data_IF_807454399916
#
_entry.id   IF_807454399916
#
_cell.length_a   1.000
_cell.length_b   1.000
_cell.length_c   1.000
_cell.angle_alpha   90.00
_cell.angle_beta   90.00
_cell.angle_gamma   90.00
#
_symmetry.space_group_name_H-M   'P 1'
#
loop_
_entity.id
_entity.type
_entity.pdbx_description
1 polymer ?
#
# COMPACT_ATOMS: atom_id res chain seq x y z
N UNK A 1 -17.08 8.20 53.48
CA UNK A 1 -16.43 8.18 51.88
C UNK A 1 -17.27 6.83 51.42
N UNK A 2 -17.86 7.26 50.53
CA UNK A 2 -18.69 5.51 49.79
C UNK A 2 -17.70 4.63 49.37
N UNK A 3 -17.35 3.54 49.88
CA UNK A 3 -16.83 2.82 48.78
C UNK A 3 -17.58 1.78 47.19
N UNK A 4 -17.52 2.89 46.15
CA UNK A 4 -18.26 2.24 45.29
C UNK A 4 -17.48 1.03 44.93
N UNK A 5 -18.49 -0.30 44.99
CA UNK A 5 -18.41 -1.66 44.24
C UNK A 5 -18.28 -1.52 43.17
N UNK A 6 -17.44 -1.75 42.28
CA UNK A 6 -17.32 -1.53 41.08
C UNK A 6 -18.34 -2.55 40.82
N UNK A 7 -19.99 -2.10 39.76
CA UNK A 7 -20.33 -2.83 39.39
C UNK A 7 -19.89 -3.58 37.93
N UNK A 8 -19.94 -4.63 37.59
CA UNK A 8 -19.19 -5.24 36.69
C UNK A 8 -20.43 -4.25 35.24
N UNK A 9 -19.39 -3.87 34.15
CA UNK A 9 -19.97 -3.72 32.95
C UNK A 9 -20.36 -4.74 33.09
N UNK A 10 -22.02 -5.45 32.18
CA UNK A 10 -22.52 -6.57 31.64
C UNK A 10 -22.57 -6.44 30.71
N UNK A 11 -21.07 -7.12 29.85
CA UNK A 11 -21.49 -7.52 28.39
C UNK A 11 -22.19 -8.51 28.92
N UNK A 12 -23.70 -9.21 27.79
CA UNK A 12 -24.21 -10.12 28.08
C UNK A 12 -23.62 -11.17 27.86
N UNK A 13 -23.81 -11.86 28.06
CA UNK A 13 -23.40 -13.51 28.33
C UNK A 13 -23.34 -13.77 26.86
N UNK A 14 -22.73 -14.47 25.90
CA UNK A 14 -22.89 -14.85 24.83
C UNK A 14 -22.99 -16.59 24.79
N UNK A 15 -23.53 -17.62 24.69
CA UNK A 15 -23.65 -18.98 24.62
C UNK A 15 -22.37 -19.57 23.99
N UNK A 16 -21.82 -18.51 23.19
CA UNK A 16 -20.39 -18.97 22.54
C UNK A 16 -19.30 -18.53 23.25
N UNK A 17 -19.86 -17.98 24.62
CA UNK A 17 -18.44 -18.12 25.94
C UNK A 17 -18.16 -18.98 26.13
N UNK A 18 -18.92 -20.01 25.94
CA UNK A 18 -18.58 -21.48 27.09
C UNK A 18 -18.20 -22.39 25.32
N UNK A 19 -17.56 -22.25 24.60
CA UNK A 19 -17.63 -22.81 23.16
C UNK A 19 -15.99 -22.65 22.78
N UNK A 20 -15.45 -24.42 23.14
CA UNK A 20 -13.93 -24.25 22.93
C UNK A 20 -13.68 -24.17 21.65
N UNK A 21 -12.72 -22.78 20.58
CA UNK A 21 -12.65 -22.42 19.57
C UNK A 21 -12.02 -23.45 18.96
N UNK A 22 -11.41 -24.65 19.00
CA UNK A 22 -11.03 -26.02 18.28
C UNK A 22 -12.33 -27.02 17.38
N UNK A 23 -13.05 -27.30 18.87
CA UNK A 23 -14.15 -28.42 18.56
C UNK A 23 -15.16 -27.63 18.42
N UNK A 24 -15.80 -26.28 18.46
CA UNK A 24 -16.73 -25.89 18.56
C UNK A 24 -18.04 -26.07 19.20
N UNK A 25 -17.90 -26.70 20.56
CA UNK A 25 -18.25 -27.60 21.42
C UNK A 25 -18.09 -26.71 23.11
N UNK A 26 -18.77 -27.15 23.81
CA UNK A 26 -19.17 -26.66 25.32
C UNK A 26 -17.36 -27.27 25.79
N UNK A 27 -16.77 -26.36 26.97
CA UNK A 27 -15.22 -26.92 27.20
C UNK A 27 -15.68 -27.83 27.94
N UNK A 28 -14.80 -28.75 27.67
CA UNK A 28 -14.31 -30.00 28.73
C UNK A 28 -12.93 -30.13 28.77
N UNK A 29 -13.02 -29.85 30.41
CA UNK A 29 -11.74 -29.55 31.04
C UNK A 29 -10.49 -28.68 30.53
N UNK A 30 -11.25 -27.57 30.55
CA UNK A 30 -10.55 -26.34 29.97
C UNK A 30 -9.21 -25.71 30.87
N UNK A 31 -8.27 -25.68 29.83
CA UNK A 31 -6.85 -25.93 29.98
C UNK A 31 -6.62 -24.07 29.71
N UNK A 32 -5.84 -23.71 30.58
CA UNK A 32 -5.28 -22.11 30.18
C UNK A 32 -3.84 -22.33 30.05
N UNK A 33 -3.39 -21.59 28.51
CA UNK A 33 -2.66 -22.30 27.46
C UNK A 33 -1.74 -20.67 28.73
N UNK A 34 0.20 -21.35 28.18
CA UNK A 34 0.34 -20.14 28.75
C UNK A 34 0.33 -18.88 27.80
N UNK A 35 0.26 -18.54 26.79
CA UNK A 35 -0.50 -17.22 26.37
C UNK A 35 -1.79 -16.67 26.82
N UNK A 36 -2.08 -17.51 27.76
CA UNK A 36 -3.69 -16.79 28.47
C UNK A 36 -4.99 -17.38 27.71
N UNK A 37 -5.09 -17.96 26.78
CA UNK A 37 -5.99 -18.29 26.08
C UNK A 37 -6.23 -20.18 26.52
N UNK A 38 -7.84 -20.43 26.22
CA UNK A 38 -8.30 -21.29 26.83
C UNK A 38 -8.94 -22.81 26.23
N UNK A 39 -8.29 -24.13 25.70
CA UNK A 39 -8.97 -24.64 25.11
C UNK A 39 -9.31 -26.06 25.99
N UNK A 40 -10.04 -26.79 25.42
CA UNK A 40 -10.46 -28.21 25.87
C UNK A 40 -9.38 -28.91 26.15
N UNK A 41 -8.68 -30.12 27.02
CA UNK A 41 -7.72 -30.93 27.56
C UNK A 41 -7.50 -31.77 25.86
N UNK A 42 -8.74 -32.37 25.58
CA UNK A 42 -8.25 -33.15 24.28
C UNK A 42 -8.00 -31.95 23.20
N UNK A 43 -8.48 -30.86 23.02
CA UNK A 43 -8.00 -30.01 21.94
C UNK A 43 -6.86 -29.29 22.22
N UNK A 44 -5.97 -29.19 23.31
CA UNK A 44 -4.86 -29.07 23.07
C UNK A 44 -3.65 -30.46 22.80
N UNK A 45 -3.82 -31.39 23.42
CA UNK A 45 -3.41 -32.59 23.08
C UNK A 45 -3.83 -32.91 21.73
N UNK A 46 -4.81 -32.58 21.04
CA UNK A 46 -4.85 -32.99 19.55
C UNK A 46 -4.08 -32.12 18.76
N UNK A 47 -3.72 -30.69 18.87
CA UNK A 47 -3.29 -29.50 18.46
C UNK A 47 -1.48 -30.11 18.82
N UNK A 48 -1.14 -30.44 20.02
CA UNK A 48 0.41 -30.87 20.06
C UNK A 48 0.86 -32.08 19.08
N UNK A 49 -0.03 -33.05 18.59
CA UNK A 49 0.34 -34.20 18.20
C UNK A 49 -0.23 -34.49 16.65
N UNK A 50 -0.62 -33.42 16.21
CA UNK A 50 -0.56 -33.05 14.74
C UNK A 50 0.92 -32.06 14.40
N UNK A 51 1.23 -31.65 15.34
CA UNK A 51 2.27 -30.85 14.81
C UNK A 51 3.49 -31.76 15.21
N UNK A 52 3.57 -32.80 15.33
CA UNK A 52 4.70 -34.11 15.71
C UNK A 52 4.74 -34.34 14.39
N UNK A 53 4.38 -34.35 13.07
CA UNK A 53 3.94 -34.94 11.98
C UNK A 53 4.60 -33.63 10.69
N UNK A 54 5.06 -32.56 11.17
CA UNK A 54 5.16 -31.59 9.93
C UNK A 54 6.27 -31.35 10.52
N UNK A 55 7.67 -31.02 8.91
CA UNK A 55 8.72 -30.60 9.42
C UNK A 55 9.24 -29.29 9.66
N UNK A 56 8.08 -28.39 10.19
CA UNK A 56 8.13 -27.15 10.46
C UNK A 56 7.10 -26.79 11.76
N UNK A 57 7.71 -27.08 12.67
CA UNK A 57 7.42 -26.35 14.50
C UNK A 57 6.11 -25.88 14.59
N UNK A 58 4.97 -26.60 14.74
CA UNK A 58 3.65 -25.88 15.29
C UNK A 58 3.31 -26.46 16.58
N UNK A 59 3.87 -26.73 17.84
CA UNK A 59 3.05 -26.71 19.21
C UNK A 59 2.48 -25.75 19.43
N UNK A 60 1.78 -24.77 18.72
CA UNK A 60 1.69 -23.51 19.31
C UNK A 60 0.30 -23.48 19.37
N UNK A 61 0.14 -22.10 20.02
CA UNK A 61 -1.69 -22.39 20.20
C UNK A 61 -2.14 -21.58 19.12
N UNK A 62 -3.48 -22.11 18.43
CA UNK A 62 -4.20 -22.04 17.52
C UNK A 62 -4.84 -20.43 16.97
N UNK A 63 -4.80 -19.79 18.10
CA UNK A 63 -5.06 -18.07 18.04
C UNK A 63 -4.23 -17.27 17.91
N UNK A 64 -2.97 -17.51 18.57
CA UNK A 64 -1.87 -16.55 18.32
C UNK A 64 -0.39 -17.08 18.45
N UNK A 65 -0.63 -18.07 18.36
CA UNK A 65 1.01 -18.96 17.49
C UNK A 65 1.82 -19.00 18.27
N UNK A 66 1.70 -18.24 19.38
CA UNK A 66 2.87 -18.97 20.73
C UNK A 66 2.52 -20.44 21.21
N UNK A 67 4.34 -21.39 21.84
CA UNK A 67 4.26 -22.27 22.01
C UNK A 67 3.58 -22.42 23.15
N UNK A 68 2.75 -23.60 23.06
CA UNK A 68 1.80 -24.00 24.06
C UNK A 68 3.20 -24.99 25.43
N UNK A 69 4.17 -25.53 24.82
CA UNK A 69 5.11 -25.81 25.73
C UNK A 69 6.65 -25.96 25.06
N UNK A 70 7.61 -25.62 25.80
CA UNK A 70 9.17 -25.08 25.76
C UNK A 70 9.77 -26.13 25.17
N UNK A 71 10.68 -25.97 23.99
CA UNK A 71 11.06 -27.13 23.43
C UNK A 71 12.07 -27.95 24.15
N UNK A 72 12.35 -27.96 25.77
CA UNK A 72 13.19 -28.81 26.42
C UNK A 72 12.02 -29.89 27.12
N UNK A 73 10.88 -29.88 27.27
CA UNK A 73 10.21 -30.24 27.86
C UNK A 73 9.41 -31.23 26.71
N UNK A 74 9.26 -31.33 25.36
CA UNK A 74 9.26 -31.87 24.37
C UNK A 74 9.67 -33.06 24.36
N UNK A 75 10.41 -33.35 24.68
CA UNK A 75 11.88 -34.54 24.45
C UNK A 75 11.30 -35.68 25.62
N UNK A 76 10.81 -35.14 27.05
CA UNK A 76 10.59 -36.23 28.37
C UNK A 76 8.91 -36.67 28.81
N UNK A 77 8.13 -36.25 28.06
CA UNK A 77 6.93 -36.58 28.36
C UNK A 77 5.96 -36.92 27.54
N UNK A 78 5.19 -38.04 28.00
CA UNK A 78 4.16 -37.87 27.52
C UNK A 78 2.78 -36.39 26.79
N UNK A 79 2.17 -36.17 26.25
CA UNK A 79 1.49 -35.10 25.96
C UNK A 79 0.46 -35.04 26.72
N UNK A 80 -0.34 -36.24 27.23
CA UNK A 80 -1.15 -35.91 28.53
C UNK A 80 -0.79 -35.51 29.71
N UNK A 81 0.71 -35.75 30.31
CA UNK A 81 1.06 -34.87 31.48
C UNK A 81 1.66 -34.00 31.33
N UNK A 82 1.91 -33.28 30.25
CA UNK A 82 2.45 -32.03 29.98
C UNK A 82 0.87 -31.30 30.06
N UNK A 83 0.14 -31.23 29.87
CA UNK A 83 -1.49 -30.78 29.70
C UNK A 83 -2.23 -31.31 30.83
N UNK A 84 -1.75 -31.73 31.66
CA UNK A 84 -2.11 -32.09 32.66
C UNK A 84 -1.59 -31.15 33.78
N UNK A 85 -0.64 -30.47 33.33
CA UNK A 85 0.11 -29.94 34.34
C UNK A 85 -0.54 -28.16 34.10
N UNK A 86 -0.85 -28.24 32.98
CA UNK A 86 -1.91 -26.98 32.83
C UNK A 86 -2.77 -26.81 33.66
N UNK A 87 -2.71 -25.19 34.08
CA UNK A 87 -3.98 -24.87 34.63
C UNK A 87 -5.06 -25.16 34.56
N UNK A 88 -6.11 -25.89 34.89
CA UNK A 88 -7.44 -26.09 34.57
C UNK A 88 -8.08 -24.61 35.05
N UNK A 89 -9.04 -24.28 34.13
CA UNK A 89 -10.14 -23.28 34.13
C UNK A 89 -11.48 -23.42 34.52
N UNK A 90 -11.33 -23.73 35.69
CA UNK A 90 -12.83 -23.95 37.19
C UNK A 90 -13.72 -23.26 37.08
N UNK A 91 -13.15 -21.94 36.64
CA UNK A 91 -14.53 -20.96 36.64
C UNK A 91 -15.52 -21.12 35.16
N UNK A 92 -14.31 -21.28 34.01
CA UNK A 92 -14.86 -21.66 33.18
C UNK A 92 -16.02 -22.64 32.65
N UNK A 93 -15.28 -23.93 33.44
CA UNK A 93 -15.99 -25.35 33.73
C UNK A 93 -17.24 -24.99 34.57
N UNK A 94 -17.42 -24.51 35.28
CA UNK A 94 -18.35 -23.94 36.22
C UNK A 94 -19.65 -23.52 35.54
N UNK A 95 -19.05 -22.31 34.95
CA UNK A 95 -19.92 -21.57 33.37
C UNK A 95 -20.76 -22.75 32.89
N UNK A 96 -19.78 -23.31 32.28
CA UNK A 96 -20.46 -24.24 31.08
C UNK A 96 -21.43 -25.23 32.06
N UNK A 97 -21.27 -24.97 33.11
CA UNK A 97 -22.40 -26.56 33.89
C UNK A 97 -23.47 -25.37 34.19
N UNK A 98 -23.36 -24.13 34.68
CA UNK A 98 -24.21 -23.14 35.07
C UNK A 98 -24.95 -22.74 33.52
N UNK A 99 -24.76 -22.71 32.86
CA UNK A 99 -25.00 -23.01 30.84
C UNK A 99 -26.04 -23.69 30.85
N UNK A 100 -25.06 -25.18 31.10
CA UNK A 100 -26.33 -26.67 30.83
C UNK A 100 -27.43 -26.31 31.91
N UNK A 101 -27.30 -26.03 33.18
CA UNK A 101 -28.26 -26.43 33.73
C UNK A 101 -29.51 -25.48 33.42
N UNK A 102 -29.67 -24.54 32.42
CA UNK A 102 -30.56 -23.56 32.19
C UNK A 102 -30.58 -24.15 30.66
N UNK A 103 -30.15 -24.66 29.62
CA UNK A 103 -30.51 -24.39 28.49
C UNK A 103 -31.70 -25.55 28.09
N UNK A 104 -32.00 -26.90 28.35
CA UNK A 104 -33.35 -27.19 27.91
C UNK A 104 -33.21 -29.25 28.48
N UNK A 105 -32.95 -29.66 29.67
CA UNK A 105 -32.95 -30.88 30.34
C UNK A 105 -33.04 -30.57 31.53
N UNK A 106 -33.97 -29.45 32.56
CA UNK A 106 -34.36 -29.41 33.59
C UNK A 106 -35.04 -30.28 34.30
N UNK A 107 -34.31 -31.34 34.61
CA UNK A 107 -35.12 -32.42 35.67
C UNK A 107 -34.75 -31.63 37.66
N UNK A 108 -36.08 -32.02 38.11
CA UNK A 108 -36.23 -31.96 39.40
C UNK A 108 -35.20 -32.84 39.76
N UNK A 109 -34.48 -32.59 40.54
CA UNK A 109 -33.35 -33.65 41.65
C UNK A 109 -33.60 -34.08 42.42
N UNK A 110 -34.83 -34.33 42.75
CA UNK A 110 -35.35 -35.34 43.55
C UNK A 110 -36.64 -36.34 43.19
N UNK A 111 -37.46 -35.75 41.94
CA UNK A 111 -38.23 -36.38 41.53
C UNK A 111 -38.64 -36.65 39.97
N UNK A 112 -37.31 -36.50 39.24
CA UNK A 112 -37.08 -36.66 37.90
C UNK A 112 -38.14 -35.52 36.66
N UNK A 113 -39.40 -35.05 37.79
CA UNK A 113 -40.11 -33.49 36.71
C UNK A 113 -39.48 -32.54 36.23
N UNK A 114 -39.93 -31.74 35.70
CA UNK A 114 -39.87 -30.85 35.22
C UNK A 114 -39.09 -29.64 36.13
N UNK A 115 -38.24 -29.10 36.05
CA UNK A 115 -37.65 -28.37 36.97
C UNK A 115 -37.95 -26.83 37.00
N UNK A 116 -38.58 -25.83 37.59
CA UNK A 116 -38.70 -24.61 37.36
C UNK A 116 -37.76 -23.73 38.06
N UNK A 117 -37.32 -24.33 39.24
CA UNK A 117 -36.21 -23.64 39.94
C UNK A 117 -34.80 -23.87 40.83
N UNK A 118 -34.05 -23.25 41.34
CA UNK A 118 -32.95 -23.72 41.77
C UNK A 118 -32.98 -23.47 43.36
N UNK A 119 -32.51 -24.24 44.14
CA UNK A 119 -32.31 -23.84 45.37
C UNK A 119 -30.39 -23.39 45.44
N UNK A 120 -30.48 -22.22 45.73
CA UNK A 120 -28.59 -21.34 45.65
C UNK A 120 -28.19 -21.83 46.64
N UNK A 121 -28.86 -22.44 47.42
CA UNK A 121 -27.83 -23.19 48.81
C UNK A 121 -27.62 -24.91 48.61
N UNK A 122 -28.49 -25.32 48.66
CA UNK A 122 -28.54 -27.01 48.47
C UNK A 122 -28.05 -27.11 46.90
N UNK A 123 -27.86 -26.21 45.74
CA UNK A 123 -27.70 -26.05 44.70
C UNK A 123 -28.01 -27.70 43.61
N UNK A 124 -29.67 -27.40 43.84
CA UNK A 124 -30.15 -28.83 43.45
C UNK A 124 -31.55 -27.68 42.56
N UNK A 125 -31.50 -28.61 41.04
CA UNK A 125 -33.22 -27.81 40.74
C UNK A 125 -34.34 -28.30 41.23
N UNK A 126 -35.33 -27.79 41.64
CA UNK A 126 -36.47 -28.35 41.79
C UNK A 126 -37.71 -27.95 41.28
N UNK A 127 -38.88 -29.02 40.96
CA UNK A 127 -40.01 -29.10 40.29
C UNK A 127 -40.83 -27.70 41.47
N UNK A 128 -42.04 -27.29 40.91
CA UNK A 128 -42.83 -26.11 41.87
C UNK A 128 -43.41 -27.26 43.00
N UNK A 129 -43.73 -28.69 43.06
CA UNK A 129 -43.91 -28.93 44.09
C UNK A 129 -42.72 -29.46 45.29
N UNK A 130 -41.51 -29.73 44.49
CA UNK A 130 -40.57 -29.93 45.41
C UNK A 130 -39.99 -29.16 46.32
N UNK A 131 -40.35 -27.67 45.70
CA UNK A 131 -39.72 -26.60 46.09
C UNK A 131 -40.93 -26.03 47.51
N UNK A 132 -42.13 -26.34 47.81
CA UNK A 132 -42.78 -26.93 48.71
C UNK A 132 -42.70 -27.51 49.47
N UNK A 133 -42.30 -28.76 49.31
CA UNK A 133 -42.12 -29.41 50.48
C UNK A 133 -40.49 -28.91 50.83
N UNK A 134 -39.53 -28.42 50.15
CA UNK A 134 -38.12 -28.09 50.31
C UNK A 134 -38.51 -26.63 51.51
N UNK A 135 -39.36 -25.92 51.52
CA UNK A 135 -40.05 -24.79 51.82
C UNK A 135 -40.73 -25.22 53.45
N UNK A 136 -41.10 -26.61 53.83
CA UNK A 136 -41.79 -26.73 54.97
C UNK A 136 -41.25 -27.48 55.86
N UNK A 137 -39.54 -28.09 55.43
CA UNK A 137 -38.96 -28.53 56.08
C UNK A 137 -38.25 -27.47 56.96
N UNK A 138 -37.99 -27.44 58.45
CA UNK A 138 -37.48 -26.81 59.30
C UNK A 138 -35.33 -26.13 59.08
N UNK A 139 -35.15 -27.11 58.44
CA UNK A 139 -33.97 -26.91 57.74
C UNK A 139 -33.70 -26.18 56.40
N UNK A 140 -34.68 -26.30 55.59
CA UNK A 140 -34.42 -25.91 54.23
C UNK A 140 -35.48 -24.93 53.57
N UNK A 141 -36.37 -24.24 55.18
CA UNK A 141 -37.50 -23.10 55.10
C UNK A 141 -37.01 -22.06 54.10
N UNK A 142 -35.61 -21.69 55.03
CA UNK A 142 -34.84 -20.27 54.81
C UNK A 142 -33.89 -20.32 53.50
N UNK A 143 -33.61 -21.22 52.65
CA UNK A 143 -32.94 -21.53 51.95
C UNK A 143 -33.76 -20.46 50.50
N UNK A 144 -32.19 -19.87 50.55
CA UNK A 144 -32.89 -19.27 48.67
C UNK A 144 -33.40 -20.00 47.50
N UNK A 145 -34.29 -20.00 47.39
CA UNK A 145 -34.52 -20.37 46.15
C UNK A 145 -34.97 -19.45 44.73
N UNK A 146 -34.47 -19.54 43.18
CA UNK A 146 -34.95 -18.78 42.56
C UNK A 146 -35.59 -19.21 41.36
N UNK A 147 -36.21 -18.58 40.51
CA UNK A 147 -36.60 -19.36 39.32
C UNK A 147 -35.61 -19.20 37.88
N UNK A 148 -35.54 -20.46 37.35
CA UNK A 148 -34.69 -20.50 36.39
C UNK A 148 -35.02 -19.78 34.94
N UNK A 149 -35.95 -19.14 34.91
CA UNK A 149 -36.44 -18.14 34.08
C UNK A 149 -36.01 -16.20 34.14
N UNK A 150 -35.12 -16.41 35.82
CA UNK A 150 -35.14 -14.82 35.59
C UNK A 150 -33.37 -15.02 36.23
N UNK A 151 -32.83 -15.89 36.28
CA UNK A 151 -31.05 -16.18 36.26
C UNK A 151 -30.41 -16.79 35.25
N UNK A 152 -29.10 -16.12 35.24
CA UNK A 152 -28.13 -16.14 33.95
C UNK A 152 -27.13 -17.21 34.37
N UNK A 153 -26.56 -17.51 33.32
CA UNK A 153 -25.20 -18.58 33.56
C UNK A 153 -24.45 -18.18 35.10
N UNK A 154 -24.33 -16.58 34.58
CA UNK A 154 -23.24 -16.03 35.27
C UNK A 154 -23.58 -15.14 37.04
N UNK A 155 -24.84 -15.30 37.00
CA UNK A 155 -25.72 -15.40 38.10
C UNK A 155 -26.00 -16.58 38.89
N UNK A 156 -25.47 -17.87 38.50
CA UNK A 156 -25.70 -18.99 39.23
C UNK A 156 -24.17 -19.35 39.41
N UNK A 157 -23.27 -18.97 38.35
CA UNK A 157 -21.78 -19.45 38.95
C UNK A 157 -21.56 -18.61 39.95
N UNK A 158 -21.84 -16.95 39.72
CA UNK A 158 -21.28 -15.95 41.29
C UNK A 158 -22.04 -16.27 42.77
N UNK A 159 -23.29 -17.36 42.81
CA UNK A 159 -24.00 -18.23 43.54
C UNK A 159 -23.49 -19.38 44.13
N UNK A 160 -22.48 -20.33 43.22
CA UNK A 160 -22.04 -21.20 43.31
C UNK A 160 -21.30 -21.12 44.34
N UNK A 161 -21.74 -22.35 45.89
CA UNK A 161 -21.03 -22.59 47.54
C UNK A 161 -19.33 -22.69 46.50
N UNK A 162 -18.80 -21.89 47.68
CA UNK A 162 -16.54 -22.25 47.57
C UNK A 162 -17.09 -23.59 48.33
N UNK A 163 -16.56 -25.38 47.73
CA UNK A 163 -16.29 -26.28 48.55
C UNK A 163 -14.38 -26.14 49.10
N UNK A 164 -14.23 -26.61 49.86
CA UNK A 164 -12.97 -27.11 50.24
C UNK A 164 -12.38 -27.83 49.23
N UNK A 165 -11.29 -27.31 48.63
CA UNK A 165 -10.09 -28.50 47.84
C UNK A 165 -9.47 -29.37 48.02
N UNK A 166 -9.55 -29.58 49.61
CA UNK A 166 -8.36 -30.35 49.82
C UNK A 166 -9.19 -31.71 50.41
N UNK A 167 -8.16 -32.75 50.00
CA UNK A 167 -8.77 -34.32 50.53
C UNK A 167 -9.33 -34.94 51.26
N UNK A 168 -10.08 -33.53 52.50
CA UNK A 168 -10.76 -34.03 53.46
C UNK A 168 -12.66 -34.53 52.94
N UNK A 169 -12.38 -34.63 51.73
CA UNK A 169 -14.01 -34.56 51.17
C UNK A 169 -14.00 -35.70 49.92
N UNK A 170 -12.77 -36.58 49.76
CA UNK A 170 -13.07 -37.66 48.93
C UNK A 170 -13.58 -39.39 49.09
N UNK A 171 -14.00 -38.92 50.09
CA UNK A 171 -14.37 -40.44 50.82
C UNK A 171 -15.93 -40.93 50.38
N UNK A 172 -15.73 -41.81 49.09
CA UNK A 172 -16.66 -42.63 48.57
C UNK A 172 -18.13 -42.88 49.62
N UNK A 173 -18.50 -42.24 50.28
CA UNK A 173 -19.87 -42.56 50.64
C UNK A 173 -20.56 -41.01 50.79
N UNK A 174 -21.52 -40.87 50.16
CA UNK A 174 -22.90 -40.02 49.81
C UNK A 174 -23.06 -39.03 50.58
N UNK A 175 -22.13 -38.85 51.95
CA UNK A 175 -22.18 -37.33 52.71
C UNK A 175 -20.91 -36.64 52.85
N UNK A 176 -20.32 -36.37 51.76
CA UNK A 176 -19.77 -35.12 51.48
C UNK A 176 -19.95 -34.53 52.48
N UNK A 177 -19.32 -33.80 53.78
CA UNK A 177 -20.20 -33.18 54.72
C UNK A 177 -20.95 -31.75 54.10
N UNK A 178 -22.25 -31.85 53.75
CA UNK A 178 -22.96 -30.86 53.85
C UNK A 178 -22.96 -29.94 55.11
N UNK A 179 -21.83 -29.06 54.91
CA UNK A 179 -21.54 -28.46 55.98
C UNK A 179 -23.16 -28.23 56.60
N UNK A 180 -22.93 -28.46 58.25
CA UNK A 180 -23.69 -28.03 59.29
C UNK A 180 -23.58 -25.98 58.84
N UNK A 181 -24.77 -25.61 58.53
CA UNK A 181 -25.20 -25.10 57.39
C UNK A 181 -24.80 -23.26 58.03
N UNK A 182 -23.85 -23.13 57.74
CA UNK A 182 -22.80 -22.04 58.61
C UNK A 182 -21.46 -21.93 58.30
N UNK A 183 -20.31 -22.91 57.95
CA UNK A 183 -19.26 -22.67 57.80
C UNK A 183 -18.32 -22.92 56.77
N UNK A 184 -18.99 -22.15 55.48
CA UNK A 184 -18.17 -22.19 54.69
C UNK A 184 -16.91 -21.78 54.83
N UNK A 185 -15.91 -22.52 53.78
CA UNK A 185 -14.46 -22.22 53.60
C UNK A 185 -14.40 -20.76 53.49
N UNK A 186 -14.05 -20.16 54.16
CA UNK A 186 -13.75 -18.56 54.24
C UNK A 186 -12.40 -18.49 54.74
N UNK A 187 -11.40 -19.45 54.54
CA UNK A 187 -9.76 -19.08 54.64
C UNK A 187 -8.99 -19.89 53.29
N UNK A 188 -8.14 -19.60 52.98
CA UNK A 188 -7.63 -19.28 51.46
C UNK A 188 -6.06 -19.26 52.45
N UNK A 189 -5.07 -20.41 51.65
CA UNK A 189 -3.66 -20.44 51.93
C UNK A 189 -3.23 -20.26 50.51
N UNK A 190 -2.45 -19.04 50.84
CA UNK A 190 -1.55 -18.10 49.96
C UNK A 190 -0.57 -19.26 49.41
N UNK A 191 0.44 -19.88 50.33
CA UNK A 191 1.30 -20.87 49.85
C UNK A 191 1.31 -22.19 48.59
N UNK A 192 -0.23 -22.72 48.77
CA UNK A 192 -0.92 -23.71 48.18
C UNK A 192 -1.80 -23.23 46.90
N UNK A 193 -2.50 -21.84 47.19
CA UNK A 193 -3.05 -21.34 46.47
C UNK A 193 -4.52 -21.87 46.19
N UNK A 194 -5.37 -22.65 47.44
CA UNK A 194 -6.73 -23.20 47.49
C UNK A 194 -7.13 -22.31 48.74
N UNK A 195 -8.68 -22.65 48.39
CA UNK A 195 -9.53 -22.82 49.73
C UNK A 195 -9.91 -23.57 50.66
N UNK A 196 -9.57 -23.71 52.01
CA UNK A 196 -9.89 -24.41 52.88
C UNK A 196 -10.81 -24.39 53.78
N UNK A 197 -11.70 -25.44 54.24
CA UNK A 197 -12.13 -26.00 55.28
C UNK A 197 -11.11 -25.48 56.89
N UNK A 198 -12.05 -25.45 57.88
CA UNK A 198 -11.65 -24.92 59.35
C UNK A 198 -10.64 -26.39 59.25
N UNK A 199 -11.15 -27.92 59.33
CA UNK A 199 -9.96 -28.51 59.68
C UNK A 199 -9.37 -28.70 58.78
N UNK A 200 -9.13 -28.76 57.27
CA UNK A 200 -8.00 -28.81 56.34
C UNK A 200 -6.75 -27.90 56.95
N UNK A 201 -7.64 -26.46 57.20
CA UNK A 201 -6.39 -25.25 57.67
C UNK A 201 -6.03 -26.03 59.15
N UNK A 202 -6.05 -26.95 59.90
CA UNK A 202 -5.55 -27.37 60.78
C UNK A 202 -4.42 -28.51 60.72
N UNK A 203 -5.21 -29.53 59.65
CA UNK A 203 -4.85 -30.57 59.74
C UNK A 203 -3.90 -31.01 58.45
N UNK A 204 -3.88 -30.01 57.88
CA UNK A 204 -3.11 -29.99 56.68
C UNK A 204 -2.07 -29.05 56.40
N UNK A 205 -2.77 -27.68 56.67
CA UNK A 205 -2.24 -26.05 56.33
C UNK A 205 -1.83 -26.01 57.24
N UNK A 206 -1.76 -26.33 58.85
CA UNK A 206 -1.01 -25.13 60.14
C UNK A 206 0.70 -25.13 60.25
N UNK A 207 1.36 -25.77 59.15
CA UNK A 207 2.57 -24.82 59.00
C UNK A 207 2.69 -24.02 57.65
N UNK A 208 1.91 -24.23 57.42
CA UNK A 208 1.32 -22.92 56.23
C UNK A 208 1.92 -21.37 56.23
N UNK A 209 2.82 -20.73 56.36
CA UNK A 209 2.91 -19.64 57.06
C UNK A 209 1.30 -18.50 56.68
N UNK A 210 1.17 -18.49 55.80
CA UNK A 210 0.03 -17.43 55.24
C UNK A 210 -0.96 -18.04 54.81
N UNK A 211 -2.14 -18.50 55.43
CA UNK A 211 -3.39 -19.02 56.04
C UNK A 211 -4.27 -17.42 56.13
N UNK A 212 -4.64 -17.12 55.22
CA UNK A 212 -5.82 -15.75 55.46
C UNK A 212 -7.15 -15.95 54.86
N UNK A 213 -7.97 -15.16 55.63
CA UNK A 213 -9.55 -14.68 55.26
C UNK A 213 -9.63 -14.81 54.04
N UNK A 214 -10.61 -15.91 53.22
CA UNK A 214 -10.83 -15.65 51.70
C UNK A 214 -11.48 -14.58 51.08
N UNK A 215 -12.58 -13.83 51.83
CA UNK A 215 -12.61 -12.64 51.81
C UNK A 215 -11.49 -11.15 51.45
N UNK A 216 -10.80 -11.55 52.79
CA UNK A 216 -9.71 -10.33 52.28
C UNK A 216 -8.38 -10.83 51.09
N UNK A 217 -7.99 -11.74 50.87
CA UNK A 217 -7.70 -11.79 49.41
C UNK A 217 -8.38 -11.86 48.70
N UNK A 218 -9.64 -11.95 48.62
CA UNK A 218 -10.80 -11.71 47.34
C UNK A 218 -10.56 -9.96 46.77
N UNK A 219 -10.67 -9.23 47.78
CA UNK A 219 -10.29 -8.00 48.10
C UNK A 219 -9.18 -7.50 47.35
N UNK A 220 -7.88 -8.00 47.82
CA UNK A 220 -6.67 -7.52 46.95
C UNK A 220 -6.81 -7.84 46.05
N UNK A 221 -6.77 -8.72 45.85
CA UNK A 221 -7.15 -9.65 44.14
C UNK A 221 -7.96 -8.74 43.63
N UNK A 222 -8.92 -8.25 43.65
CA UNK A 222 -10.50 -7.66 43.37
C UNK A 222 -9.37 -6.35 42.55
N UNK A 223 -8.69 -5.47 43.59
CA UNK A 223 -8.30 -4.20 43.69
C UNK A 223 -7.14 -4.65 42.74
N UNK A 224 -5.71 -5.45 42.57
CA UNK A 224 -4.85 -5.49 41.69
C UNK A 224 -5.19 -5.82 40.13
N UNK A 225 -6.98 -6.52 39.99
CA UNK A 225 -7.55 -6.57 38.68
C UNK A 225 -7.89 -5.76 38.39
N UNK A 226 -8.51 -4.38 38.93
CA UNK A 226 -8.84 -3.08 38.73
C UNK A 226 -7.60 -2.34 38.25
N UNK A 227 -6.78 -2.09 38.71
CA UNK A 227 -5.66 -2.00 38.69
C UNK A 227 -4.72 -2.36 37.44
N UNK A 228 -4.87 -3.72 36.91
CA UNK A 228 -4.48 -4.24 35.55
C UNK A 228 -4.96 -3.76 34.82
N UNK A 229 -6.54 -3.83 35.02
CA UNK A 229 -7.59 -3.96 33.99
C UNK A 229 -7.39 -1.73 33.08
N UNK A 230 -7.29 -1.30 34.30
CA UNK A 230 -6.81 0.43 33.97
C UNK A 230 -5.46 0.30 33.04
N UNK A 231 -4.07 -0.42 33.61
CA UNK A 231 -3.51 -0.51 32.83
C UNK A 231 -3.33 -0.52 31.34
N UNK A 232 -4.22 -1.83 31.21
CA UNK A 232 -4.28 -2.38 30.03
C UNK A 232 -5.10 -1.49 29.09
N UNK A 233 -6.10 -0.85 29.07
CA UNK A 233 -7.19 0.25 28.86
C UNK A 233 -6.60 1.72 28.60
N UNK A 234 -5.30 1.73 29.12
CA UNK A 234 -4.56 3.13 29.24
C UNK A 234 -3.81 2.69 27.77
N UNK A 235 -2.71 1.45 27.80
CA UNK A 235 -2.60 0.77 26.81
C UNK A 235 -3.11 0.55 25.25
N UNK A 236 -4.27 0.11 25.38
CA UNK A 236 -5.11 -0.03 24.10
C UNK A 236 -5.48 1.17 23.68
N UNK A 237 -5.74 1.99 24.33
CA UNK A 237 -5.73 4.04 23.87
C UNK A 237 -4.54 4.48 23.05
N UNK A 238 -3.32 3.83 23.82
CA UNK A 238 -1.97 4.61 23.43
C UNK A 238 -1.82 3.95 22.10
N UNK A 239 -2.06 2.45 21.70
CA UNK A 239 -1.82 1.74 20.56
C UNK A 239 -2.69 2.66 19.48
N UNK A 240 -4.34 2.58 20.14
CA UNK A 240 -5.05 3.57 18.63
C UNK A 240 -4.99 5.09 18.35
N UNK A 241 -4.32 5.52 19.81
CA UNK A 241 -3.55 6.65 19.21
C UNK A 241 -2.32 6.41 18.51
N UNK A 242 -1.67 5.54 17.92
CA UNK A 242 -0.55 5.53 17.05
C UNK A 242 -0.88 4.31 15.91
N UNK A 243 -2.35 3.97 15.88
CA UNK A 243 -2.96 3.56 14.68
C UNK A 243 -3.08 4.57 14.18
N UNK A 244 -3.89 5.46 15.02
CA UNK A 244 -4.42 7.05 14.00
C UNK A 244 -3.35 7.21 13.31
N UNK A 245 -2.38 7.69 13.95
CA UNK A 245 -1.43 8.51 13.18
C UNK A 245 -0.83 7.64 12.50
N UNK A 246 -0.27 6.73 12.54
CA UNK A 246 -0.14 5.87 11.28
C UNK A 246 -0.82 5.85 9.79
N UNK A 247 -2.27 5.83 10.14
CA UNK A 247 -3.35 5.73 9.24
C UNK A 247 -2.92 6.99 8.50
N UNK A 248 -3.19 8.02 9.31
CA UNK A 248 -3.44 9.43 8.83
C UNK A 248 -2.13 10.02 7.89
N UNK A 249 -0.49 9.39 8.22
CA UNK A 249 0.41 9.36 7.65
C UNK A 249 0.28 8.60 6.10
N UNK A 250 -0.33 7.31 6.13
CA UNK A 250 -0.02 6.17 4.63
C UNK A 250 -0.98 7.44 4.19
N UNK A 251 -2.25 7.99 3.73
CA UNK A 251 -3.25 8.73 3.73
C UNK A 251 -2.92 9.91 3.36
N UNK A 252 -1.74 10.57 4.03
CA UNK A 252 -0.98 11.59 3.60
C UNK A 252 0.07 11.71 2.37
N UNK A 253 0.54 10.26 2.29
CA UNK A 253 1.16 10.08 1.05
C UNK A 253 0.58 9.91 -0.37
N UNK A 254 -0.53 8.48 0.01
CA UNK A 254 -1.63 8.74 -0.91
C UNK A 254 -2.09 10.46 -1.96
N UNK A 255 -2.35 10.91 -0.93
CA UNK A 255 -2.80 12.17 -1.58
C UNK A 255 -1.17 12.56 -2.36
N UNK A 256 -0.21 12.51 -1.83
CA UNK A 256 0.77 13.59 -1.95
C UNK A 256 1.13 12.77 -3.48
N UNK A 257 1.09 11.65 -3.41
CA UNK A 257 1.44 10.48 -4.77
C UNK A 257 0.68 11.09 -5.68
N UNK A 258 -0.92 11.06 -5.22
CA UNK A 258 -2.17 11.94 -6.31
C UNK A 258 -1.48 12.88 -6.84
N UNK A 259 -1.21 14.20 -6.45
CA UNK A 259 -0.84 15.25 -6.47
C UNK A 259 0.31 15.59 -7.16
N UNK A 260 1.40 14.49 -7.30
CA UNK A 260 2.63 14.31 -7.69
C UNK A 260 2.07 13.67 -8.93
N UNK A 261 1.87 12.75 -9.24
CA UNK A 261 1.28 12.28 -10.84
C UNK A 261 0.33 12.98 -11.47
N UNK A 262 -0.80 13.82 -10.84
CA UNK A 262 -1.78 14.70 -11.78
C UNK A 262 -1.07 16.40 -11.82
N UNK A 263 0.23 16.96 -11.57
CA UNK A 263 1.05 17.40 -11.56
C UNK A 263 1.93 16.69 -12.78
N UNK A 264 2.70 16.08 -13.29
CA UNK A 264 3.36 15.32 -13.95
C UNK A 264 2.38 15.53 -14.86
N UNK A 265 1.17 14.55 -14.91
CA UNK A 265 0.22 14.96 -16.16
C UNK A 265 -0.26 15.84 -17.00
N UNK A 266 -0.07 16.66 -15.52
CA UNK A 266 -0.55 18.34 -16.33
C UNK A 266 0.16 19.08 -17.36
N UNK A 267 1.60 18.74 -16.57
CA UNK A 267 2.96 19.88 -17.52
C UNK A 267 3.17 18.38 -18.63
N UNK A 268 3.38 17.27 -19.10
CA UNK A 268 3.22 16.46 -20.35
C UNK A 268 2.09 17.03 -21.15
N UNK A 269 0.74 16.84 -20.63
CA UNK A 269 0.10 17.27 -21.72
C UNK A 269 0.00 18.56 -22.01
N UNK A 270 0.89 19.89 -21.06
CA UNK A 270 1.10 21.48 -21.79
C UNK A 270 1.91 21.23 -22.56
N UNK A 271 2.83 19.95 -22.42
CA UNK A 271 4.49 20.27 -23.51
C UNK A 271 3.40 19.52 -24.55
N UNK A 272 3.18 18.40 -24.69
CA UNK A 272 2.21 17.93 -26.12
C UNK A 272 1.53 18.83 -26.65
N UNK A 273 0.69 19.95 -25.83
CA UNK A 273 0.04 20.94 -26.89
C UNK A 273 0.94 21.77 -27.85
N UNK A 274 2.22 22.41 -26.90
CA UNK A 274 3.17 22.87 -27.10
C UNK A 274 3.45 22.62 -28.42
N UNK A 275 4.17 21.35 -28.53
CA UNK A 275 4.90 20.81 -29.78
C UNK A 275 3.53 20.39 -30.75
N UNK A 276 2.62 19.89 -30.52
CA UNK A 276 1.13 19.79 -31.92
C UNK A 276 1.23 20.74 -32.32
N UNK A 277 0.84 22.05 -31.61
CA UNK A 277 0.75 23.31 -32.26
C UNK A 277 1.74 23.87 -33.09
N UNK A 278 2.96 23.58 -32.55
CA UNK A 278 4.37 24.19 -33.46
C UNK A 278 4.27 23.54 -34.91
N UNK A 279 4.12 22.23 -34.53
CA UNK A 279 3.59 20.99 -35.57
C UNK A 279 2.83 21.02 -37.05
N UNK A 280 1.96 21.85 -36.21
CA UNK A 280 0.22 22.51 -37.00
C UNK A 280 1.14 23.65 -38.00
N UNK A 281 1.76 24.47 -37.24
CA UNK A 281 1.77 26.07 -37.37
C UNK A 281 3.21 25.79 -38.90
N UNK A 282 3.99 25.01 -38.60
CA UNK A 282 5.27 24.35 -39.24
C UNK A 282 5.18 23.87 -40.34
N UNK A 283 4.07 22.53 -40.57
CA UNK A 283 3.37 22.14 -41.35
C UNK A 283 2.35 23.20 -42.63
N UNK A 284 1.58 23.83 -42.24
CA UNK A 284 0.81 24.94 -42.50
C UNK A 284 1.75 25.90 -43.86
N UNK A 285 2.89 26.47 -42.55
CA UNK A 285 3.50 27.02 -43.32
C UNK A 285 4.55 26.68 -43.99
N UNK A 286 4.80 25.86 -44.37
CA UNK A 286 5.59 24.93 -45.10
C UNK A 286 4.57 24.68 -46.81
N UNK A 287 3.36 24.27 -46.50
CA UNK A 287 2.18 24.16 -47.03
C UNK A 287 2.17 25.72 -48.31
N UNK A 288 2.19 26.55 -47.36
CA UNK A 288 1.79 28.17 -47.84
C UNK A 288 2.49 27.93 -49.00
N UNK A 289 4.02 28.10 -48.32
CA UNK A 289 5.19 28.42 -49.69
C UNK A 289 5.47 27.44 -50.70
N UNK A 290 5.29 26.30 -50.61
CA UNK A 290 5.42 25.36 -51.43
C UNK A 290 4.28 25.67 -52.81
N UNK A 291 3.14 26.15 -52.01
CA UNK A 291 2.04 26.43 -52.92
C UNK A 291 2.42 27.82 -53.87
N UNK A 292 3.30 28.49 -53.22
CA UNK A 292 3.44 30.40 -53.54
C UNK A 292 4.07 29.43 -54.39
N UNK A 293 5.44 28.37 -54.56
CA UNK A 293 6.34 28.36 -55.79
C UNK A 293 5.89 27.73 -56.90
N UNK A 294 4.89 26.82 -56.47
CA UNK A 294 3.36 26.22 -57.10
C UNK A 294 3.13 27.26 -58.39
N UNK A 295 2.27 27.95 -57.66
CA UNK A 295 1.74 29.32 -58.26
C UNK A 295 2.68 29.90 -59.68
N UNK A 296 3.78 30.29 -59.20
CA UNK A 296 5.19 30.96 -59.94
C UNK A 296 5.34 29.72 -60.95
N UNK A 297 5.42 28.96 -60.67
CA UNK A 297 5.95 27.61 -61.80
C UNK A 297 4.63 27.58 -62.94
N UNK A 298 3.48 27.38 -61.93
CA UNK A 298 2.73 27.14 -63.18
C UNK A 298 2.51 28.95 -64.52
N UNK A 299 2.25 29.61 -63.35
CA UNK A 299 2.41 31.02 -64.37
C UNK A 299 3.50 31.07 -65.62
N UNK A 300 5.12 30.54 -65.12
CA UNK A 300 6.01 30.31 -65.83
C UNK A 300 5.74 29.38 -67.17
N UNK A 301 5.10 28.00 -66.90
CA UNK A 301 4.79 27.18 -67.13
C UNK A 301 3.39 28.02 -68.64
N UNK A 302 2.22 28.78 -67.96
CA UNK A 302 1.26 29.20 -69.02
C UNK A 302 2.16 29.92 -70.27
N UNK A 303 3.10 30.33 -69.90
CA UNK A 303 3.87 31.64 -70.40
C UNK A 303 4.34 31.06 -71.96
N UNK A 304 5.56 30.13 -71.15
CA UNK A 304 5.96 29.35 -72.27
C UNK A 304 5.50 28.15 -73.00
N UNK A 305 4.01 28.07 -72.24
CA UNK A 305 3.22 27.16 -73.46
C UNK A 305 2.40 28.41 -74.47
N UNK A 306 2.02 29.47 -74.11
CA UNK A 306 1.46 30.93 -74.86
C UNK A 306 2.66 30.69 -76.04
N UNK A 307 3.91 30.83 -75.82
CA UNK A 307 4.85 31.18 -76.53
C UNK A 307 5.33 29.82 -77.86
N UNK A 308 5.46 28.54 -77.19
CA UNK A 308 5.38 27.73 -77.86
C UNK A 308 4.04 27.99 -79.05
N UNK A 309 3.06 27.58 -78.82
CA UNK A 309 1.90 27.84 -79.59
C UNK A 309 1.99 29.00 -80.29
N UNK A 310 2.18 30.25 -80.21
CA UNK A 310 2.78 31.44 -81.19
C UNK A 310 4.15 30.61 -82.43
N UNK A 311 5.11 30.42 -81.62
CA UNK A 311 6.36 29.88 -82.73
C UNK A 311 5.64 28.66 -83.52
N UNK A 312 4.86 28.01 -82.94
CA UNK A 312 3.92 27.06 -83.96
C UNK A 312 3.55 27.29 -85.07
N UNK A 313 2.70 28.38 -84.82
CA UNK A 313 1.82 29.39 -86.08
C UNK A 313 2.22 29.64 -86.75
N UNK A 314 3.45 30.42 -86.17
CA UNK A 314 4.48 31.31 -87.31
C UNK A 314 5.15 30.02 -88.45
N UNK A 315 5.48 29.20 -87.76
CA UNK A 315 5.96 28.14 -88.74
C UNK A 315 5.31 27.27 -89.33
N UNK A 316 3.84 26.97 -88.86
CA UNK A 316 2.63 26.37 -90.06
C UNK A 316 2.84 27.54 -90.82
N UNK A 317 2.86 28.97 -91.04
CA UNK A 317 2.13 30.23 -91.82
C UNK A 317 3.65 30.15 -92.70
N UNK A 318 4.46 29.99 -92.47
CA UNK A 318 6.07 29.64 -93.06
C UNK A 318 6.29 28.57 -94.52
N UNK A 319 5.79 27.77 -93.82
CA UNK A 319 5.25 26.40 -94.63
C UNK A 319 4.22 26.58 -95.74
N UNK A 320 3.22 27.11 -95.10
CA UNK A 320 2.02 27.70 -95.98
C UNK A 320 2.59 28.59 -97.20
N UNK A 321 3.47 29.57 -96.93
CA UNK A 321 3.72 31.27 -97.57
C UNK A 321 4.90 30.23 -98.37
N UNK A 322 5.47 29.04 -98.23
CA UNK A 322 6.79 28.90 -99.27
C UNK A 322 6.37 27.94 -99.94
N UNK A 323 5.11 27.10 -99.89
CA UNK A 323 5.02 26.24 -101.05
C UNK A 323 3.62 26.85 -102.08
N UNK A 324 3.62 28.41 -101.72
CA UNK A 324 2.58 29.23 -102.94
C UNK A 324 3.70 29.86 -103.65
N UNK A 325 3.29 29.77 -104.88
CA UNK A 325 4.18 30.65 -106.38
C UNK A 325 4.33 31.54 -106.38
N UNK A 326 5.16 32.31 -106.53
CA UNK A 326 5.69 33.94 -106.07
C UNK A 326 4.90 35.01 -107.19
N UNK A 327 4.14 35.68 -105.94
CA UNK A 327 3.22 36.84 -106.76
C UNK A 327 3.35 37.78 -105.78
N UNK A 328 2.95 39.16 -106.33
CA UNK A 328 3.05 40.44 -105.74
C UNK A 328 2.41 40.91 -104.05
N UNK A 329 1.67 39.96 -104.32
CA UNK A 329 0.90 39.73 -102.65
C UNK A 329 1.44 38.90 -101.88
N UNK A 330 1.89 38.43 -101.91
CA UNK A 330 2.90 37.35 -101.08
C UNK A 330 4.12 38.23 -100.89
N UNK A 331 4.89 38.87 -101.19
CA UNK A 331 6.04 38.87 -101.37
C UNK A 331 5.63 40.16 -100.24
N UNK A 332 4.62 40.84 -99.88
CA UNK A 332 4.12 42.30 -98.73
C UNK A 332 4.70 40.79 -97.25
N UNK A 333 3.53 39.60 -97.47
CA UNK A 333 3.04 38.71 -96.46
C UNK A 333 4.63 38.22 -96.24
N UNK A 334 5.52 37.98 -97.00
CA UNK A 334 6.73 37.37 -96.79
C UNK A 334 7.31 38.08 -96.13
N UNK A 335 7.44 39.72 -96.17
CA UNK A 335 8.42 40.54 -95.49
C UNK A 335 7.66 41.18 -94.39
N UNK A 336 6.08 41.03 -93.46
CA UNK A 336 5.86 40.80 -92.48
C UNK A 336 5.82 39.94 -91.95
N UNK A 337 5.84 38.61 -92.07
CA UNK A 337 6.28 37.40 -91.65
C UNK A 337 7.62 37.33 -91.28
N UNK A 338 8.61 38.02 -92.11
CA UNK A 338 10.05 37.91 -91.69
C UNK A 338 10.52 39.05 -90.89
N UNK A 339 10.04 39.84 -90.44
CA UNK A 339 9.66 40.98 -89.26
C UNK A 339 9.45 39.89 -88.23
N UNK A 340 8.18 39.70 -88.13
CA UNK A 340 7.31 38.85 -86.99
C UNK A 340 8.27 37.76 -86.58
N UNK A 341 9.02 37.32 -87.31
CA UNK A 341 9.38 35.63 -86.66
C UNK A 341 11.09 36.37 -86.22
N UNK A 342 11.68 37.40 -86.59
CA UNK A 342 13.09 37.91 -86.39
C UNK A 342 13.00 38.49 -85.19
N UNK A 343 11.66 38.88 -85.01
CA UNK A 343 11.39 39.24 -83.65
C UNK A 343 10.93 38.65 -82.59
N UNK A 344 11.37 37.44 -82.41
CA UNK A 344 11.39 36.45 -82.00
C UNK A 344 12.51 36.06 -80.75
N UNK A 345 12.21 36.57 -80.10
CA UNK A 345 13.81 36.10 -78.97
C UNK A 345 13.44 34.64 -78.17
N UNK A 346 13.18 33.37 -78.34
CA UNK A 346 13.20 32.63 -77.64
C UNK A 346 14.01 32.54 -76.65
N UNK A 347 15.68 32.75 -76.53
CA UNK A 347 16.87 32.68 -76.04
C UNK A 347 16.26 33.27 -74.82
N UNK A 348 16.07 34.58 -74.78
CA UNK A 348 15.36 35.60 -73.80
C UNK A 348 14.39 35.12 -72.82
N UNK A 349 13.57 34.90 -73.71
CA UNK A 349 12.30 34.08 -73.15
C UNK A 349 12.77 32.58 -72.20
N UNK A 350 13.61 31.79 -72.37
CA UNK A 350 14.11 30.74 -71.82
C UNK A 350 15.16 30.99 -70.73
N UNK A 351 15.52 32.00 -70.91
CA UNK A 351 16.99 32.75 -69.25
C UNK A 351 15.82 33.51 -68.56
N UNK A 352 15.01 33.50 -69.11
CA UNK A 352 13.62 34.66 -67.98
C UNK A 352 13.07 33.41 -67.11
N UNK A 353 13.23 32.67 -67.91
CA UNK A 353 12.19 31.40 -66.53
C UNK A 353 12.97 30.41 -66.27
N UNK A 354 14.31 30.39 -66.87
CA UNK A 354 15.11 28.97 -66.15
C UNK A 354 15.58 29.62 -64.51
N UNK A 355 15.31 30.73 -64.16
CA UNK A 355 15.17 31.79 -63.13
C UNK A 355 14.44 30.84 -61.99
N UNK A 356 14.23 29.20 -61.31
CA UNK A 356 13.91 28.45 -60.89
C UNK A 356 13.27 28.96 -59.50
N UNK A 357 12.45 29.38 -58.73
CA UNK A 357 12.38 29.45 -57.39
C UNK A 357 13.20 28.89 -56.47
N UNK A 358 13.70 29.40 -55.13
CA UNK A 358 14.59 28.88 -54.31
C UNK A 358 13.11 28.15 -53.62
N UNK A 359 13.64 26.19 -53.12
CA UNK A 359 12.78 26.13 -52.76
C UNK A 359 12.53 26.16 -51.11
N UNK A 360 11.64 26.37 -50.62
CA UNK A 360 11.80 27.23 -48.76
C UNK A 360 12.28 25.84 -47.36
N UNK A 361 12.91 26.16 -47.32
CA UNK A 361 13.86 25.18 -46.10
C UNK A 361 12.93 25.69 -44.68
N UNK A 362 12.05 24.68 -44.12
CA UNK A 362 11.37 24.32 -42.82
C UNK A 362 12.25 24.68 -41.65
N UNK A 363 12.54 25.18 -40.76
CA UNK A 363 13.05 25.40 -39.43
C UNK A 363 12.32 25.43 -38.58
N UNK A 364 12.62 24.51 -37.29
CA UNK A 364 12.16 24.87 -35.80
C UNK A 364 12.18 26.28 -35.48
N UNK A 365 10.73 26.46 -35.22
CA UNK A 365 11.14 28.18 -34.44
C UNK A 365 12.20 28.01 -33.59
N UNK A 366 12.79 28.88 -33.10
CA UNK A 366 13.77 29.12 -32.04
C UNK A 366 12.84 29.39 -30.84
N UNK A 367 11.73 30.15 -30.72
CA UNK A 367 10.71 29.99 -29.90
C UNK A 367 10.10 29.32 -29.32
N UNK A 368 10.02 27.93 -30.50
CA UNK A 368 9.57 26.86 -29.70
C UNK A 368 10.36 26.18 -28.85
N UNK A 369 11.35 25.95 -29.13
CA UNK A 369 12.32 25.26 -28.43
C UNK A 369 12.55 26.06 -26.68
N UNK A 370 12.58 27.38 -26.89
CA UNK A 370 12.29 28.03 -25.76
C UNK A 370 11.65 28.12 -24.74
N UNK A 371 10.37 28.07 -25.18
CA UNK A 371 9.36 27.35 -24.40
C UNK A 371 9.20 26.24 -23.69
N UNK A 372 9.76 25.31 -24.97
CA UNK A 372 10.19 23.54 -24.49
C UNK A 372 10.74 23.91 -22.93
N UNK A 373 11.91 24.27 -23.55
CA UNK A 373 12.83 24.69 -22.53
C UNK A 373 12.32 24.74 -21.08
N UNK A 374 11.70 26.06 -21.18
CA UNK A 374 10.97 26.89 -19.91
C UNK A 374 10.02 25.41 -19.15
N UNK A 375 9.47 24.46 -20.01
CA UNK A 375 8.49 23.92 -19.10
C UNK A 375 9.21 22.61 -18.56
N UNK A 376 10.21 22.83 -19.51
CA UNK A 376 11.21 21.15 -18.91
C UNK A 376 11.66 22.12 -17.18
N UNK A 377 12.25 23.06 -17.43
CA UNK A 377 12.73 23.56 -16.16
C UNK A 377 12.23 23.89 -15.14
N UNK A 378 10.50 24.03 -15.20
CA UNK A 378 9.36 23.98 -14.00
C UNK A 378 9.59 22.45 -13.58
N UNK A 379 9.93 21.37 -14.20
CA UNK A 379 9.77 19.92 -13.86
C UNK A 379 11.05 19.81 -12.92
N UNK A 380 11.67 20.53 -12.98
CA UNK A 380 13.23 20.49 -12.15
C UNK A 380 14.45 20.17 -13.04
N UNK A 381 14.35 19.95 -14.29
CA UNK A 381 14.99 19.31 -15.40
C UNK A 381 15.89 20.51 -15.35
N UNK A 382 17.11 19.98 -14.86
CA UNK A 382 18.64 21.37 -15.06
C UNK A 382 19.41 20.23 -16.46
N UNK A 383 19.81 20.98 -17.13
CA UNK A 383 20.10 20.84 -18.63
C UNK A 383 21.93 20.95 -18.09
N UNK A 384 22.41 19.77 -18.08
CA UNK A 384 23.48 19.71 -17.17
C UNK A 384 24.18 20.01 -18.88
N UNK A 385 24.75 21.09 -19.15
CA UNK A 385 25.55 21.43 -20.58
C UNK A 385 27.04 20.96 -19.98
N UNK A 386 27.10 19.75 -20.92
CA UNK A 386 28.36 18.93 -21.28
C UNK A 386 29.65 20.63 -20.94
N UNK A 387 30.47 20.76 -20.28
CA UNK A 387 32.05 21.83 -20.61
C UNK A 387 32.36 21.33 -20.89
N UNK A 388 32.42 21.00 -22.51
CA UNK A 388 33.53 21.01 -23.16
C UNK A 388 34.53 22.08 -23.13
N UNK A 389 35.68 21.56 -22.52
CA UNK A 389 36.74 23.05 -22.64
C UNK A 389 38.03 22.41 -23.26
N UNK A 390 38.13 23.28 -24.03
CA UNK A 390 39.80 22.80 -25.07
C UNK A 390 41.19 22.83 -23.99
N UNK A 391 41.37 22.07 -23.51
CA UNK A 391 42.45 22.12 -22.34
C UNK A 391 43.68 22.03 -23.05
N UNK A 392 44.20 22.20 -24.71
CA UNK A 392 45.78 22.15 -24.87
C UNK A 392 45.14 21.99 -26.55
N UNK A 393 45.51 23.40 -27.10
CA UNK A 393 46.00 23.76 -28.71
C UNK A 393 47.30 22.93 -28.84
N UNK A 394 47.81 21.78 -29.33
CA UNK A 394 49.17 21.63 -30.20
C UNK A 394 49.66 22.46 -31.43
N UNK A 395 50.55 22.85 -31.67
CA UNK A 395 50.83 23.62 -32.83
C UNK A 395 51.62 22.31 -33.50
N UNK A 396 50.94 21.14 -33.82
CA UNK A 396 51.80 20.77 -34.61
C UNK A 396 51.05 20.33 -35.76
N UNK A 397 51.99 20.67 -37.29
CA UNK A 397 51.23 20.21 -38.76
C UNK A 397 50.41 19.27 -39.15
N UNK A 398 50.11 18.05 -37.98
CA UNK A 398 49.24 17.40 -38.55
C UNK A 398 47.50 17.52 -38.30
N UNK A 399 46.86 19.01 -38.13
CA UNK A 399 45.64 19.20 -38.24
C UNK A 399 44.71 17.95 -37.41
N UNK A 400 45.35 17.98 -36.21
CA UNK A 400 44.39 17.20 -34.54
C UNK A 400 44.54 18.27 -34.09
N UNK A 401 42.79 18.00 -33.37
CA UNK A 401 42.92 18.80 -32.33
C UNK A 401 42.45 17.74 -31.18
N UNK A 402 42.39 18.06 -29.64
CA UNK A 402 42.82 17.66 -28.40
C UNK A 402 41.45 18.18 -27.95
N UNK A 403 40.10 17.84 -28.04
CA UNK A 403 39.10 18.29 -27.40
C UNK A 403 38.99 17.18 -26.03
N UNK A 404 38.84 17.62 -24.61
CA UNK A 404 38.22 16.69 -23.25
C UNK A 404 37.05 17.20 -23.37
N UNK A 405 36.88 16.32 -22.53
CA UNK A 405 35.15 16.45 -21.87
C UNK A 405 35.65 16.03 -20.43
N UNK A 406 35.54 17.09 -19.24
CA UNK A 406 36.29 16.30 -18.00
C UNK A 406 35.30 15.30 -17.38
N UNK A 407 35.96 13.89 -17.30
CA UNK A 407 36.04 12.77 -16.84
C UNK A 407 35.89 11.38 -18.01
N UNK A 408 36.27 11.50 -19.12
CA UNK A 408 36.65 10.51 -20.48
C UNK A 408 37.91 10.77 -20.61
N UNK A 409 38.31 9.95 -21.70
CA UNK A 409 39.51 10.03 -22.35
C UNK A 409 39.79 10.79 -23.32
N UNK A 410 40.51 11.75 -24.13
CA UNK A 410 40.34 11.86 -24.96
C UNK A 410 39.48 11.55 -26.17
N UNK A 411 38.75 12.07 -27.11
CA UNK A 411 38.61 11.38 -28.22
C UNK A 411 39.70 11.76 -29.16
N UNK A 412 40.23 11.05 -30.09
CA UNK A 412 40.87 11.43 -31.45
C UNK A 412 40.13 12.36 -32.72
N UNK A 413 39.83 12.71 -32.89
CA UNK A 413 39.17 13.44 -34.27
C UNK A 413 40.48 13.57 -35.20
N UNK A 414 40.36 13.38 -36.09
CA UNK A 414 40.97 13.54 -37.66
C UNK A 414 40.17 14.54 -38.14
N UNK A 415 40.75 15.88 -38.65
CA UNK A 415 40.34 16.37 -39.22
C UNK A 415 40.84 17.06 -40.35
N UNK A 416 39.93 17.20 -41.77
CA UNK A 416 40.61 17.08 -43.09
C UNK A 416 40.26 18.18 -43.50
N UNK A 417 39.50 18.71 -43.27
CA UNK A 417 38.57 20.61 -43.63
C UNK A 417 38.10 21.50 -42.43
N UNK A 418 39.43 21.89 -42.17
CA UNK A 418 38.15 22.66 -40.79
C UNK A 418 37.44 23.87 -40.97
N UNK A 419 37.37 24.25 -41.77
CA UNK A 419 36.30 24.74 -42.48
C UNK A 419 34.93 24.40 -42.76
N UNK A 420 34.79 23.34 -43.41
CA UNK A 420 33.39 22.35 -43.34
C UNK A 420 32.82 21.59 -42.02
N UNK A 421 33.84 21.14 -41.06
CA UNK A 421 33.55 20.53 -39.97
C UNK A 421 32.90 21.28 -38.66
N UNK A 422 33.00 22.49 -38.62
CA UNK A 422 32.60 23.80 -37.76
C UNK A 422 31.70 24.54 -38.50
N UNK A 423 30.58 24.46 -37.50
CA UNK A 423 29.57 25.80 -37.63
C UNK A 423 29.96 27.26 -37.63
N UNK A 424 30.68 27.22 -36.19
CA UNK A 424 30.85 28.20 -35.47
C UNK A 424 32.43 27.82 -35.19
N UNK A 425 33.52 28.42 -35.68
CA UNK A 425 35.17 28.29 -34.86
C UNK A 425 35.88 29.77 -35.28
N UNK A 426 36.55 30.16 -34.21
CA UNK A 426 37.94 30.78 -34.18
C UNK A 426 39.06 30.95 -34.30
N UNK A 427 39.79 30.97 -35.51
CA UNK A 427 41.63 30.33 -35.26
C UNK A 427 42.23 31.68 -34.53
N UNK A 428 42.90 31.26 -33.81
CA UNK A 428 44.09 32.06 -32.79
C UNK A 428 45.62 31.69 -33.54
N UNK A 429 46.11 32.33 -34.24
CA UNK A 429 47.43 31.48 -34.84
C UNK A 429 48.12 32.72 -33.58
N UNK A 430 49.67 32.31 -33.90
CA UNK A 430 50.48 33.61 -33.01
C UNK A 430 50.69 34.88 -33.48
N UNK A 431 49.79 35.22 -34.40
CA UNK A 431 49.90 36.87 -34.91
C UNK A 431 48.75 37.17 -35.46
N UNK A 432 47.11 36.31 -35.17
CA UNK A 432 45.86 36.78 -35.87
C UNK A 432 45.03 36.08 -35.41
N UNK A 433 43.63 36.58 -34.84
CA UNK A 433 42.78 35.58 -34.84
C UNK A 433 41.82 35.91 -36.40
N UNK A 434 41.48 34.56 -36.67
CA UNK A 434 40.18 34.28 -37.89
C UNK A 434 38.80 34.18 -37.12
N UNK A 435 38.02 34.51 -37.75
CA UNK A 435 36.30 34.83 -37.79
C UNK A 435 35.72 34.18 -39.33
N UNK A 436 35.31 33.13 -39.42
CA UNK A 436 34.68 32.20 -40.92
C UNK A 436 36.09 32.61 -41.76
N UNK A 437 37.11 32.47 -41.68
CA UNK A 437 38.35 32.93 -42.52
C UNK A 437 38.54 34.28 -43.09
N UNK A 438 37.78 35.26 -42.26
CA UNK A 438 38.39 36.16 -41.81
C UNK A 438 39.22 36.82 -41.15
N UNK A 439 40.26 37.49 -41.57
CA UNK A 439 41.11 38.02 -40.90
C UNK A 439 40.93 39.46 -39.53
N UNK A 440 40.76 39.35 -38.33
CA UNK A 440 39.69 40.00 -37.70
C UNK A 440 41.58 40.64 -37.09
N UNK A 441 41.94 41.95 -37.54
CA UNK A 441 43.05 42.67 -36.69
C UNK A 441 42.35 43.92 -36.33
N UNK A 442 42.93 44.42 -34.67
CA UNK A 442 43.54 45.89 -34.26
C UNK A 442 43.45 45.36 -32.70
N UNK A 443 44.45 45.18 -31.97
CA UNK A 443 44.80 45.82 -31.04
C UNK A 443 46.73 45.87 -30.85
N UNK A 444 46.87 46.65 -30.29
CA UNK A 444 48.77 46.71 -30.00
C UNK A 444 49.39 46.57 -28.48
N UNK A 445 49.79 45.58 -28.25
CA UNK A 445 50.84 44.76 -27.35
C UNK A 445 51.03 45.86 -26.20
N UNK A 446 50.32 45.51 -25.24
CA UNK A 446 50.78 46.17 -23.62
C UNK A 446 51.28 44.48 -22.62
N UNK A 447 52.04 44.44 -22.79
CA UNK A 447 52.67 43.24 -21.80
C UNK A 447 51.97 43.26 -20.20
N UNK A 448 52.15 41.99 -19.94
CA UNK A 448 52.10 41.18 -19.22
C UNK A 448 52.94 41.56 -17.98
N UNK A 449 52.96 42.11 -16.70
CA UNK A 449 53.17 41.75 -14.97
C UNK A 449 52.34 41.02 -14.46
#
# INVERSE_FOLDING_TARGET
MKSETLKPKSSAFDPRDTECCVCSHDFVDPKILPCGHILCRPCVISCLESSSSSSNDQSDCPLCRRAIVDSEERAARKWDEVVDALPTDFAMEALVASSRALSESRTCGVCDAEASSVCLRCWVLLCASCVRLHRSFLTTRHHPVESLTSVTPMHLLSRRPAFCSGECHDQEEDTGHVLDVGTVSRLFCVDHGVALCTDCAVADHRACPEVRRLEDVAKETDQQLVEMSAKLSAAESELDGALRKVNARSAEVDRSEQAAVAKLNEVFEQLHQLVEKAREDLTSSARAAHDEVRSELAEVKTLLERRRRSVASYKGLLTHVTDLVPCPSLTEAKVRLHESVSAINVSADVQSATTLPSMPRVKVDAAVIKRVQVELEHLGYREEKPKVRVDQMTDNWNYTLRVGVTGTRPAHLSMVYWYEDFDDYFIICHCSLFDHGETVTALPSRRLQ
#
